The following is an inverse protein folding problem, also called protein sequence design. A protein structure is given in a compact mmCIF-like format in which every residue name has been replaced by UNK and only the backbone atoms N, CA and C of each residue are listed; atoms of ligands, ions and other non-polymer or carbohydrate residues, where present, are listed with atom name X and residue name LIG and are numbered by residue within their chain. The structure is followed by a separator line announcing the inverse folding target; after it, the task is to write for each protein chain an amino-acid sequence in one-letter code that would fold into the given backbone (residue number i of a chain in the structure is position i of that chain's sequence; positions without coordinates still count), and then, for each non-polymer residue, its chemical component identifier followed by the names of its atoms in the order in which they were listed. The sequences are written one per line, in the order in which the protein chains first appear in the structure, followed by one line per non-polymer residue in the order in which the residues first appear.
data_IF_643655330934
#
_entry.id   IF_643655330934
#
_cell.length_a   1.000
_cell.length_b   1.000
_cell.length_c   1.000
_cell.angle_alpha   90.00
_cell.angle_beta   90.00
_cell.angle_gamma   90.00
#
_symmetry.space_group_name_H-M   'P 1'
#
loop_
_entity.id
_entity.type
_entity.pdbx_description
1 polymer ?
#
# COMPACT_ATOMS: atom_id res chain seq x y z
N UNK A 1 9.68 7.49 18.78
CA UNK A 1 8.07 8.26 18.72
C UNK A 1 7.41 6.90 17.88
N UNK A 2 7.46 6.36 16.85
CA UNK A 2 6.72 5.60 15.91
C UNK A 2 6.37 4.78 17.21
N UNK A 3 6.68 4.04 17.77
CA UNK A 3 6.15 3.05 19.10
C UNK A 3 5.68 3.20 19.80
N UNK A 4 5.46 4.44 20.67
CA UNK A 4 4.71 5.28 21.23
C UNK A 4 3.84 6.04 20.98
N UNK A 5 3.31 5.93 19.75
CA UNK A 5 1.98 6.61 19.05
C UNK A 5 1.09 5.53 19.16
N UNK A 6 1.82 4.20 18.47
CA UNK A 6 1.51 2.77 18.43
C UNK A 6 0.62 2.24 19.74
N UNK A 7 1.43 1.77 20.96
CA UNK A 7 1.32 1.69 21.93
C UNK A 7 0.01 2.81 22.85
N UNK A 8 -0.07 4.11 22.28
CA UNK A 8 -1.02 5.10 22.61
C UNK A 8 -1.95 4.80 21.81
N UNK A 9 -2.50 4.58 21.12
CA UNK A 9 -3.66 4.91 19.75
C UNK A 9 -4.36 3.17 19.20
N UNK A 10 -3.39 1.97 19.32
CA UNK A 10 -3.69 1.36 19.01
C UNK A 10 -3.75 -0.24 20.05
N UNK A 11 -5.05 -0.92 20.57
CA UNK A 11 -5.40 -2.05 21.62
C UNK A 11 -4.77 -3.37 20.72
N UNK A 12 -3.97 -3.81 21.90
CA UNK A 12 -3.29 -5.27 21.17
C UNK A 12 -2.84 -5.35 19.47
N UNK A 13 -1.59 -4.00 19.65
CA UNK A 13 -0.72 -3.78 18.41
C UNK A 13 -0.22 -4.87 17.83
N UNK A 14 0.06 -6.03 18.48
CA UNK A 14 0.64 -7.61 17.72
C UNK A 14 -0.34 -8.31 17.24
N UNK A 15 -1.79 -8.49 17.18
CA UNK A 15 -2.81 -8.74 16.45
C UNK A 15 -3.18 -8.43 15.12
N UNK A 16 -1.92 -8.08 14.10
CA UNK A 16 -2.14 -7.60 12.79
C UNK A 16 -3.28 -8.11 11.98
N UNK A 17 -3.65 -9.24 12.32
CA UNK A 17 -4.59 -10.27 11.24
C UNK A 17 -6.54 -9.32 11.69
N UNK A 18 -6.30 -8.91 12.81
CA UNK A 18 -7.48 -8.57 13.40
C UNK A 18 -7.79 -7.15 12.83
N UNK A 19 -8.93 -7.15 11.82
CA UNK A 19 -9.18 -5.80 10.93
C UNK A 19 -9.71 -5.01 11.69
N UNK A 20 -9.98 -4.96 13.25
CA UNK A 20 -10.33 -3.49 13.79
C UNK A 20 -9.07 -3.16 14.06
N UNK A 21 -8.18 -3.98 14.08
CA UNK A 21 -6.55 -3.63 14.56
C UNK A 21 -5.58 -3.08 13.67
N UNK A 22 -6.28 -3.20 12.15
CA UNK A 22 -5.78 -2.76 10.93
C UNK A 22 -5.86 -1.37 10.85
N UNK A 23 -7.82 -1.44 11.19
CA UNK A 23 -8.01 0.21 10.44
C UNK A 23 -7.54 0.75 11.85
N UNK A 24 -7.55 0.52 13.08
CA UNK A 24 -7.00 1.43 13.80
C UNK A 24 -5.62 1.93 13.70
N UNK A 25 -4.57 0.73 13.10
CA UNK A 25 -3.02 1.21 12.14
C UNK A 25 -3.64 2.68 11.47
N UNK A 26 -3.98 2.11 9.91
CA UNK A 26 -4.77 2.83 9.38
C UNK A 26 -5.35 4.31 9.54
N UNK A 27 -5.76 4.29 10.29
CA UNK A 27 -6.90 5.69 11.09
C UNK A 27 -5.45 6.41 12.05
N UNK A 28 -4.73 5.96 12.54
CA UNK A 28 -3.67 6.51 13.06
C UNK A 28 -2.47 7.10 12.17
N UNK A 29 -2.00 6.21 10.88
CA UNK A 29 -0.74 6.91 9.97
C UNK A 29 -1.67 7.93 9.24
N UNK A 30 -3.31 7.96 8.88
CA UNK A 30 -3.58 9.04 8.13
C UNK A 30 -4.17 9.79 9.03
N UNK A 31 -3.81 9.97 10.17
CA UNK A 31 -4.37 11.31 11.18
C UNK A 31 -3.16 11.88 11.55
N UNK A 32 -1.89 10.72 11.80
CA UNK A 32 -0.62 11.57 11.55
C UNK A 32 -0.33 12.23 10.78
N UNK A 33 -0.34 11.84 9.50
CA UNK A 33 0.10 12.45 8.40
C UNK A 33 -0.72 13.64 7.98
N UNK A 34 -1.95 13.72 8.19
CA UNK A 34 -2.96 14.84 8.03
C UNK A 34 -2.22 16.05 8.92
N UNK A 35 -2.63 15.54 10.03
CA UNK A 35 -1.57 16.59 11.56
C UNK A 35 -0.59 17.11 10.94
N UNK A 36 0.61 16.52 10.58
CA UNK A 36 1.69 17.00 10.22
C UNK A 36 2.25 17.64 8.53
N UNK A 37 1.55 17.30 7.74
CA UNK A 37 0.80 18.12 6.22
C UNK A 37 0.34 19.18 7.08
N UNK A 38 -0.80 19.76 7.71
CA UNK A 38 -1.53 20.48 8.25
C UNK A 38 -0.46 21.48 8.74
N UNK A 39 0.44 21.22 9.73
CA UNK A 39 1.07 21.83 10.16
C UNK A 39 1.92 22.45 9.70
N UNK A 40 3.23 21.78 8.12
CA UNK A 40 3.66 21.73 7.26
C UNK A 40 3.16 23.19 6.55
N UNK A 41 1.80 22.93 5.86
CA UNK A 41 1.18 24.07 5.45
C UNK A 41 1.33 24.91 5.93
N UNK A 42 0.87 25.05 7.37
CA UNK A 42 0.43 26.61 8.28
C UNK A 42 1.89 27.09 8.72
N UNK A 43 2.83 26.49 8.99
CA UNK A 43 4.23 26.95 9.16
C UNK A 43 4.70 27.63 7.86
N UNK A 44 4.64 27.12 6.76
CA UNK A 44 4.95 27.10 5.35
C UNK A 44 4.22 28.28 4.61
N UNK A 45 3.15 28.63 5.07
CA UNK A 45 2.03 30.04 4.45
C UNK A 45 2.38 31.17 5.81
N UNK A 46 3.06 30.96 7.38
CA UNK A 46 3.13 31.95 7.86
C UNK A 46 4.99 32.43 7.26
N UNK A 47 5.48 31.30 7.11
CA UNK A 47 7.04 31.59 6.90
C UNK A 47 6.56 32.86 5.23
N UNK A 48 6.09 32.26 4.32
CA UNK A 48 6.13 32.91 3.38
C UNK A 48 5.32 34.29 2.82
N UNK A 49 4.18 34.34 4.01
CA UNK A 49 3.78 35.55 4.08
C UNK A 49 4.38 36.66 4.83
N UNK A 50 5.02 35.97 5.78
CA UNK A 50 6.07 37.12 6.58
C UNK A 50 7.21 37.68 5.87
N UNK A 51 7.95 36.61 5.08
CA UNK A 51 8.65 37.02 4.17
C UNK A 51 8.57 37.22 3.04
N UNK A 52 7.46 36.95 2.22
CA UNK A 52 6.86 37.38 0.71
C UNK A 52 7.62 36.50 -0.32
N UNK A 53 7.49 35.57 0.40
CA UNK A 53 8.28 34.22 -0.77
C UNK A 53 7.02 33.47 -0.91
N UNK A 54 6.65 33.98 -2.54
CA UNK A 54 5.61 32.79 -3.26
C UNK A 54 6.11 31.34 -3.65
N UNK A 55 7.44 30.89 -3.75
CA UNK A 55 7.68 29.99 -3.70
C UNK A 55 7.57 28.71 -2.36
N UNK A 56 7.70 29.29 -1.05
CA UNK A 56 7.07 28.84 0.12
C UNK A 56 5.64 28.43 -0.07
N UNK A 57 5.20 29.98 -0.17
CA UNK A 57 3.90 29.69 -0.47
C UNK A 57 3.28 28.72 -1.09
N UNK A 58 3.88 28.57 -2.15
CA UNK A 58 3.08 27.42 -3.45
C UNK A 58 3.88 25.89 -2.81
N UNK A 59 4.95 25.83 -1.68
CA UNK A 59 5.04 24.76 -1.30
C UNK A 59 4.28 24.15 0.05
N UNK A 60 3.62 25.04 0.60
CA UNK A 60 2.29 25.08 1.57
C UNK A 60 1.49 24.81 0.74
N UNK A 61 1.15 24.65 -0.43
CA UNK A 61 -0.04 24.28 -1.09
C UNK A 61 0.04 22.63 -1.28
N UNK A 62 1.51 22.32 -1.95
CA UNK A 62 1.47 21.13 -2.00
C UNK A 62 1.14 20.22 -0.53
N UNK A 63 1.53 20.49 0.69
CA UNK A 63 1.56 20.11 1.56
C UNK A 63 -0.11 19.79 1.87
N UNK A 64 -1.07 20.68 1.62
CA UNK A 64 -2.66 20.46 1.66
C UNK A 64 -2.94 19.14 0.71
N UNK A 65 -2.49 19.77 -0.61
CA UNK A 65 -2.72 18.46 -1.54
C UNK A 65 -2.23 17.31 -0.65
N UNK A 66 -1.24 16.59 0.03
CA UNK A 66 -1.11 15.43 1.05
C UNK A 66 -1.97 15.62 1.76
N UNK A 67 -2.27 16.41 2.79
CA UNK A 67 -3.36 16.19 3.54
C UNK A 67 -4.48 15.47 3.19
N UNK A 68 -4.74 15.75 1.60
CA UNK A 68 -5.95 15.36 1.01
C UNK A 68 -5.83 13.84 0.50
N UNK A 69 -4.64 13.19 0.43
CA UNK A 69 -4.11 12.08 -0.10
C UNK A 69 -4.75 11.41 1.32
N UNK A 70 -4.06 11.79 2.56
CA UNK A 70 -4.14 11.12 3.84
C UNK A 70 -5.59 11.18 4.12
N UNK A 71 -6.41 12.24 3.65
CA UNK A 71 -8.19 11.65 3.83
C UNK A 71 -8.87 10.60 2.86
N UNK A 72 -8.11 10.53 1.63
CA UNK A 72 -8.34 9.47 1.21
C UNK A 72 -8.11 7.99 1.85
N UNK A 73 -6.97 8.12 2.15
CA UNK A 73 -6.80 6.66 3.03
C UNK A 73 -7.61 6.29 3.96
N UNK A 74 -7.50 7.57 4.72
CA UNK A 74 -8.54 7.26 5.97
C UNK A 74 -9.97 6.93 6.08
N UNK A 75 -10.39 7.41 4.62
CA UNK A 75 -11.82 7.09 3.95
C UNK A 75 -11.58 5.36 3.53
N UNK A 76 -10.61 4.91 2.98
CA UNK A 76 -10.54 3.65 2.32
C UNK A 76 -10.12 2.73 3.54
N UNK A 77 -9.53 3.15 4.54
CA UNK A 77 -9.64 2.31 5.83
C UNK A 77 -10.98 1.97 6.69
N UNK A 78 -11.60 2.97 6.43
CA UNK A 78 -13.04 2.92 7.31
C UNK A 78 -14.10 2.49 6.43
N UNK A 79 -14.01 2.11 4.94
CA UNK A 79 -14.61 1.42 4.43
C UNK A 79 -14.37 -0.05 4.15
N UNK A 80 -12.98 -0.10 4.36
CA UNK A 80 -12.28 -1.29 4.26
C UNK A 80 -12.98 -2.31 4.95
N UNK A 81 -13.20 -1.35 6.28
CA UNK A 81 -13.41 -2.01 7.74
C UNK A 81 -14.81 -3.00 7.95
N UNK A 82 -15.89 -2.47 7.01
CA UNK A 82 -17.33 -2.62 6.69
C UNK A 82 -17.31 -4.37 6.39
N UNK A 83 -17.96 -5.14 6.90
CA UNK A 83 -18.29 -7.14 7.01
C UNK A 83 -19.08 -6.71 5.17
N UNK A 84 -19.01 -7.90 5.44
CA UNK A 84 -19.64 -8.47 4.12
C UNK A 84 -21.54 -7.82 4.39
N UNK A 85 -22.28 -7.42 2.80
CA UNK A 85 -23.37 -7.05 3.24
C UNK A 85 -24.28 -7.77 1.95
N UNK A 86 -25.57 -7.84 1.24
CA UNK A 86 -26.21 -7.85 0.44
C UNK A 86 -25.91 -8.28 -1.20
N UNK A 87 -25.24 -6.82 -1.11
CA UNK A 87 -24.57 -6.28 -2.28
C UNK A 87 -22.97 -6.89 -2.65
N UNK A 88 -22.43 -6.86 -1.51
CA UNK A 88 -20.59 -7.27 -1.28
C UNK A 88 -20.82 -8.60 -0.15
N UNK A 89 -21.40 -9.66 -0.71
CA UNK A 89 -21.25 -10.43 0.30
C UNK A 89 -19.47 -11.32 0.24
N UNK A 90 -18.86 -11.01 -0.14
CA UNK A 90 -17.05 -11.06 -0.22
C UNK A 90 -16.48 -10.04 1.04
N UNK A 91 -17.60 -8.64 1.26
CA UNK A 91 -16.86 -7.67 2.40
C UNK A 91 -16.59 -6.64 1.72
N UNK A 92 -15.92 -5.84 2.12
CA UNK A 92 -15.18 -4.16 1.33
C UNK A 92 -13.79 -4.02 1.41
N UNK A 93 -13.23 -5.10 1.84
CA UNK A 93 -11.71 -4.83 2.37
C UNK A 93 -11.24 -4.47 0.92
N UNK A 94 -11.56 -4.45 -0.24
CA UNK A 94 -10.50 -4.24 -1.55
C UNK A 94 -10.45 -2.69 -1.71
N UNK A 95 -11.75 -2.08 -0.57
CA UNK A 95 -11.35 -0.16 -1.06
C UNK A 95 -10.42 0.03 -0.18
N UNK A 96 -9.26 -1.06 0.48
CA UNK A 96 -8.11 -0.68 1.08
C UNK A 96 -7.03 -0.29 -0.23
N UNK A 97 -7.07 -1.35 -1.36
CA UNK A 97 -6.68 -1.43 -2.58
C UNK A 97 -7.02 0.05 -3.46
N UNK A 98 -8.11 0.31 -3.21
CA UNK A 98 -8.56 1.15 -4.33
C UNK A 98 -8.12 2.88 -3.66
N UNK A 99 -8.16 3.25 -2.55
CA UNK A 99 -7.48 4.21 -2.00
C UNK A 99 -6.30 4.29 -2.37
N UNK A 100 -5.46 3.26 -2.39
CA UNK A 100 -3.82 2.97 -2.31
C UNK A 100 -3.91 3.34 -3.73
N UNK A 101 -4.44 3.06 -4.83
CA UNK A 101 -4.46 3.24 -6.65
C UNK A 101 -4.32 4.94 -6.45
N UNK A 102 -5.64 5.64 -5.96
CA UNK A 102 -5.56 6.91 -5.61
C UNK A 102 -4.83 7.43 -5.59
N UNK A 103 -4.38 6.81 -4.16
CA UNK A 103 -2.81 7.74 -3.98
C UNK A 103 -1.91 7.83 -5.18
N UNK A 104 -1.50 6.19 -5.82
CA UNK A 104 -0.55 6.24 -6.87
C UNK A 104 -0.71 7.01 -8.01
N UNK A 105 -2.30 7.35 -8.64
CA UNK A 105 -2.76 8.11 -9.53
C UNK A 105 -2.52 9.64 -9.43
N UNK A 106 -2.00 9.82 -7.71
CA UNK A 106 -2.10 11.42 -7.71
C UNK A 106 -0.69 11.53 -7.71
N UNK A 107 0.20 10.96 -7.07
CA UNK A 107 1.79 10.36 -7.26
C UNK A 107 1.99 10.76 -8.82
N UNK A 108 1.96 10.11 -9.94
CA UNK A 108 1.87 10.06 -11.07
C UNK A 108 1.90 11.46 -11.87
N UNK A 109 0.64 11.90 -11.25
CA UNK A 109 -0.08 13.25 -11.78
C UNK A 109 0.89 14.36 -11.41
N UNK A 110 1.10 14.47 -10.19
CA UNK A 110 2.45 15.04 -9.56
C UNK A 110 3.74 15.30 -10.25
N UNK A 111 4.69 13.84 -10.93
CA UNK A 111 5.21 13.45 -11.33
C UNK A 111 5.50 14.05 -13.07
N UNK A 112 4.11 14.09 -13.26
CA UNK A 112 4.04 14.40 -14.97
C UNK A 112 4.40 16.13 -14.88
N UNK A 113 3.53 16.91 -13.85
CA UNK A 113 3.53 18.10 -13.96
C UNK A 113 4.99 18.81 -13.19
N UNK A 114 5.84 17.98 -12.77
CA UNK A 114 6.85 18.13 -11.61
C UNK A 114 8.10 18.30 -13.35
N UNK A 115 7.84 16.71 -13.88
CA UNK A 115 8.53 16.85 -15.11
C UNK A 115 8.31 18.21 -16.49
N UNK A 116 6.70 18.49 -16.51
CA UNK A 116 6.71 19.23 -17.73
C UNK A 116 7.23 20.67 -17.08
N UNK A 117 6.87 20.77 -15.69
CA UNK A 117 7.77 22.34 -15.12
C UNK A 117 9.27 22.39 -14.66
N UNK A 118 9.96 21.20 -14.95
CA UNK A 118 11.35 21.36 -15.39
C UNK A 118 11.94 21.39 -15.76
N UNK A 119 11.01 20.98 -17.20
CA UNK A 119 12.00 20.27 -18.51
C UNK A 119 12.24 22.17 -19.20
N UNK A 120 10.86 22.76 -19.00
CA UNK A 120 10.32 24.21 -18.89
C UNK A 120 11.43 24.95 -18.88
N UNK A 121 11.93 24.86 -17.45
CA UNK A 121 12.79 25.64 -16.55
C UNK A 121 14.37 25.13 -17.00
N UNK A 122 14.58 24.12 -18.17
CA UNK A 122 15.77 23.72 -18.42
C UNK A 122 15.79 24.48 -19.89
N UNK A 123 14.76 24.87 -20.64
CA UNK A 123 14.12 25.69 -22.23
C UNK A 123 14.28 27.22 -21.74
N UNK A 124 13.70 27.50 -20.58
CA UNK A 124 14.06 28.52 -20.24
C UNK A 124 14.46 28.98 -18.45
N UNK A 125 15.50 29.51 -18.21
CA UNK A 125 16.12 29.21 -16.88
C UNK A 125 16.04 30.71 -16.69
N UNK A 126 15.08 30.57 -15.00
CA UNK A 126 14.89 31.50 -14.28
C UNK A 126 16.00 31.78 -12.99
N UNK A 127 16.06 32.21 -12.49
CA UNK A 127 16.89 33.21 -11.39
C UNK A 127 16.20 32.37 -10.13
N UNK A 128 17.02 31.52 -9.40
CA UNK A 128 16.79 31.16 -8.61
C UNK A 128 17.23 32.37 -7.36
N UNK A 129 15.75 32.57 -6.69
CA UNK A 129 16.27 33.44 -5.17
C UNK A 129 16.76 32.67 -4.31
N UNK A 130 17.92 32.71 -3.40
CA UNK A 130 18.54 32.06 -2.47
C UNK A 130 18.26 32.98 -1.38
N UNK A 131 17.51 32.04 -0.44
CA UNK A 131 17.54 32.82 1.12
C UNK A 131 17.58 31.89 2.22
N UNK A 132 18.71 32.32 3.15
CA UNK A 132 18.50 31.73 4.12
C UNK A 132 17.87 30.60 5.26
N UNK A 133 16.54 31.77 5.18
CA UNK A 133 15.36 31.36 5.54
C UNK A 133 14.40 30.32 4.92
N UNK A 134 14.16 30.79 3.91
CA UNK A 134 14.20 29.26 2.75
C UNK A 134 14.62 28.03 2.68
N UNK A 135 15.92 28.12 2.94
CA UNK A 135 17.32 26.78 3.03
C UNK A 135 16.83 26.42 4.64
N UNK A 136 16.08 27.09 5.79
CA UNK A 136 15.74 26.53 7.10
C UNK A 136 14.75 26.08 6.63
N UNK A 137 13.42 26.33 5.71
CA UNK A 137 11.91 25.91 6.00
C UNK A 137 12.18 24.27 5.12
N UNK A 138 12.46 24.72 4.17
CA UNK A 138 12.93 23.35 3.64
C UNK A 138 13.60 22.30 4.25
N UNK A 139 14.70 22.56 4.59
CA UNK A 139 15.48 21.66 5.83
C UNK A 139 14.56 21.05 6.71
N UNK A 140 13.96 21.83 7.38
CA UNK A 140 12.80 21.23 8.76
C UNK A 140 11.83 20.32 7.82
N UNK A 141 11.51 21.32 6.61
CA UNK A 141 10.35 20.11 5.96
C UNK A 141 10.94 18.80 5.67
N UNK A 142 12.17 18.74 4.98
CA UNK A 142 12.80 17.59 4.64
C UNK A 142 12.59 16.59 5.95
N UNK A 143 13.49 17.21 7.32
CA UNK A 143 13.01 16.26 8.75
C UNK A 143 11.60 15.66 8.77
N UNK A 144 11.08 16.61 8.59
CA UNK A 144 9.05 16.00 9.14
C UNK A 144 8.56 15.01 8.26
N UNK A 145 9.23 15.33 6.56
CA UNK A 145 8.34 14.34 5.67
C UNK A 145 9.29 13.21 5.63
N UNK A 146 10.56 12.91 6.38
CA UNK A 146 11.60 11.99 6.21
C UNK A 146 10.81 10.69 7.50
N UNK A 147 10.38 11.36 8.79
CA UNK A 147 9.99 10.78 9.76
C UNK A 147 8.84 10.65 9.19
N UNK A 148 7.88 10.75 8.59
CA UNK A 148 6.43 10.49 8.13
C UNK A 148 6.77 9.64 7.03
N UNK A 149 7.78 9.16 6.31
CA UNK A 149 8.08 8.22 5.26
C UNK A 149 8.35 7.58 6.02
N UNK A 150 9.22 7.02 6.93
CA UNK A 150 9.85 6.02 7.98
C UNK A 150 8.65 5.52 8.86
N UNK A 151 7.83 6.16 9.19
CA UNK A 151 6.82 6.03 10.41
C UNK A 151 5.33 5.02 9.25
N UNK A 152 5.02 5.37 8.57
CA UNK A 152 3.81 5.05 7.19
C UNK A 152 4.61 3.74 6.56
N UNK A 153 6.27 3.80 6.44
CA UNK A 153 6.87 2.54 5.77
C UNK A 153 6.77 1.49 7.15
N UNK A 154 7.43 1.77 8.47
CA UNK A 154 7.03 0.87 9.37
C UNK A 154 5.65 0.06 9.92
N UNK A 155 4.65 1.45 9.68
CA UNK A 155 3.37 0.24 10.16
C UNK A 155 2.89 -0.11 8.95
N UNK A 156 3.07 0.46 7.20
CA UNK A 156 2.26 -0.29 6.16
C UNK A 156 3.02 -1.73 6.26
N UNK A 157 4.25 -2.10 6.45
CA UNK A 157 4.94 -3.27 6.67
C UNK A 157 4.17 -4.42 7.75
N UNK A 158 3.89 -3.44 9.19
CA UNK A 158 3.47 -4.37 9.73
C UNK A 158 2.14 -4.75 9.72
N UNK A 159 1.24 -4.07 8.80
CA UNK A 159 -0.15 -4.22 8.46
C UNK A 159 -0.53 -5.12 7.12
N UNK A 160 0.62 -5.22 6.22
CA UNK A 160 0.56 -5.41 5.27
C UNK A 160 -0.21 -3.92 4.03
N UNK A 161 0.10 -2.92 4.21
CA UNK A 161 -1.03 -2.39 3.69
C UNK A 161 -0.12 -1.60 2.69
N UNK A 162 -0.56 -1.75 0.99
CA UNK A 162 -0.03 -1.43 0.05
C UNK A 162 -0.56 0.52 -0.13
N UNK A 163 -1.55 0.72 0.30
CA UNK A 163 -2.08 1.98 0.58
C UNK A 163 -0.86 2.94 1.45
N UNK A 164 -0.66 2.18 2.88
CA UNK A 164 0.31 3.26 3.69
C UNK A 164 1.93 3.13 2.94
N UNK A 165 2.07 2.13 2.24
CA UNK A 165 3.17 1.80 0.98
C UNK A 165 3.41 2.81 0.52
N UNK A 166 2.37 3.25 -0.42
CA UNK A 166 1.88 4.50 -1.09
C UNK A 166 2.15 5.59 -0.71
N UNK A 167 1.78 5.79 0.38
CA UNK A 167 1.88 7.76 1.45
C UNK A 167 2.79 7.68 2.04
N UNK A 168 4.26 6.20 2.41
CA UNK A 168 5.15 6.00 2.30
C UNK A 168 6.15 7.05 1.57
N UNK A 169 5.83 6.43 0.04
CA UNK A 169 6.87 6.39 -1.20
C UNK A 169 5.92 8.18 -1.26
N UNK A 170 4.97 8.45 -1.18
CA UNK A 170 4.85 10.36 -1.35
C UNK A 170 5.56 11.02 -0.78
N UNK A 171 5.30 10.42 0.60
CA UNK A 171 6.51 11.52 1.51
C UNK A 171 7.80 11.27 1.15
N UNK A 172 8.31 10.56 1.02
CA UNK A 172 9.73 10.10 0.19
C UNK A 172 9.94 10.84 -0.83
N UNK A 173 9.16 10.94 -1.79
CA UNK A 173 9.06 11.90 -3.12
C UNK A 173 9.26 13.12 -2.66
N UNK A 174 8.33 13.67 -1.81
CA UNK A 174 8.42 14.96 -1.33
C UNK A 174 9.98 15.48 -0.50
N UNK A 175 10.63 14.53 0.26
CA UNK A 175 11.93 14.82 0.44
C UNK A 175 13.25 14.85 -0.93
N UNK A 176 12.86 13.98 -1.86
CA UNK A 176 13.44 13.81 -3.04
C UNK A 176 13.66 14.98 -3.83
N UNK A 177 12.42 15.59 -3.92
CA UNK A 177 11.69 16.66 -4.92
C UNK A 177 12.40 18.31 -3.95
N UNK A 178 12.10 18.32 -2.67
CA UNK A 178 12.62 19.03 -1.63
C UNK A 178 14.22 19.09 -1.61
N UNK A 179 14.68 17.80 -1.17
CA UNK A 179 16.27 18.23 -1.28
C UNK A 179 16.78 18.84 -2.92
N UNK A 180 16.22 18.07 -3.94
CA UNK A 180 16.41 18.44 -5.06
C UNK A 180 16.53 19.87 -5.21
N UNK A 181 15.46 20.50 -4.93
CA UNK A 181 15.47 21.93 -5.00
C UNK A 181 16.13 22.85 -4.04
N UNK A 182 16.81 22.42 -2.89
CA UNK A 182 17.14 22.89 -1.99
C UNK A 182 19.27 22.98 -2.28
N UNK A 183 19.03 21.49 -3.13
CA UNK A 183 20.51 21.48 -3.56
C UNK A 183 20.94 22.38 -4.71
N UNK A 184 19.71 22.48 -5.51
CA UNK A 184 19.74 23.50 -7.22
C UNK A 184 19.70 24.71 -6.27
N UNK A 185 18.93 25.12 -5.53
CA UNK A 185 18.76 26.47 -4.71
C UNK A 185 20.51 27.27 -4.57
N UNK A 186 21.21 26.16 -3.38
CA UNK A 186 22.77 26.40 -3.55
C UNK A 186 23.57 26.19 -4.17
N UNK A 187 23.06 25.51 -5.33
CA UNK A 187 24.71 24.82 -6.41
C UNK A 187 24.27 26.16 -7.10
N UNK A 188 22.78 26.19 -7.66
CA UNK A 188 22.98 27.82 -8.84
C UNK A 188 23.43 28.95 -7.77
N UNK A 189 22.84 29.65 -6.42
CA UNK A 189 23.59 30.63 -6.35
C UNK A 189 25.27 30.42 -5.88
N UNK A 190 25.88 29.33 -5.50
CA UNK A 190 27.48 29.63 -5.43
C UNK A 190 27.89 29.35 -7.44
N UNK A 191 27.26 28.93 -8.56
CA UNK A 191 27.84 28.50 -9.62
C UNK A 191 27.55 29.63 -10.97
N UNK A 192 26.16 30.23 -10.49
CA UNK A 192 25.44 31.17 -11.72
C UNK A 192 24.85 30.68 -12.61
N UNK A 193 24.82 28.61 -12.51
CA UNK A 193 23.75 27.88 -13.45
C UNK A 193 22.81 28.26 -13.40
N UNK A 194 21.70 28.66 -13.66
CA UNK A 194 19.95 28.57 -13.66
C UNK A 194 19.74 27.22 -13.85
N UNK A 195 20.00 26.77 -14.97
CA UNK A 195 20.07 25.82 -15.25
C UNK A 195 19.61 24.17 -14.16
N UNK A 196 20.46 23.97 -13.77
CA UNK A 196 21.00 23.25 -12.71
C UNK A 196 19.24 22.78 -11.86
N UNK A 197 18.46 24.09 -11.43
CA UNK A 197 17.51 23.69 -11.03
C UNK A 197 16.72 22.83 -12.16
N UNK A 198 16.54 22.96 -13.32
CA UNK A 198 15.34 22.31 -14.21
C UNK A 198 16.07 21.04 -14.49
N UNK A 199 17.42 20.54 -14.34
CA UNK A 199 18.29 19.22 -14.89
C UNK A 199 17.39 18.46 -13.69
N UNK A 200 17.73 19.03 -12.74
CA UNK A 200 17.47 18.43 -11.17
C UNK A 200 16.23 17.60 -10.76
N UNK A 201 15.25 19.04 -11.53
CA UNK A 201 13.86 18.74 -11.08
C UNK A 201 13.50 17.44 -12.34
N UNK A 202 13.86 17.39 -13.92
CA UNK A 202 13.71 16.43 -14.59
C UNK A 202 14.28 15.38 -14.25
N UNK A 203 15.61 14.96 -13.17
CA UNK A 203 16.05 13.78 -12.63
C UNK A 203 15.17 13.39 -11.64
N UNK A 204 14.45 14.09 -10.87
CA UNK A 204 13.32 13.65 -9.83
C UNK A 204 12.40 13.88 -10.45
N UNK A 205 11.58 13.85 -11.18
CA UNK A 205 10.59 13.41 -12.28
C UNK A 205 10.30 12.23 -12.55
N UNK A 206 11.39 11.61 -13.52
CA UNK A 206 11.85 10.90 -13.92
C UNK A 206 12.09 9.78 -12.57
N UNK A 207 12.66 9.83 -11.31
CA UNK A 207 12.69 8.75 -10.78
C UNK A 207 10.91 8.58 -10.24
N UNK A 208 10.26 9.62 -9.55
CA UNK A 208 8.71 9.91 -8.98
C UNK A 208 7.79 8.96 -10.11
N UNK A 209 8.08 9.52 -11.70
CA UNK A 209 7.25 8.01 -12.17
C UNK A 209 7.79 7.03 -12.44
N UNK A 210 8.84 6.29 -12.76
CA UNK A 210 9.24 5.11 -12.37
C UNK A 210 8.68 4.33 -11.15
N UNK A 211 9.05 5.25 -9.85
CA UNK A 211 8.57 4.64 -8.61
C UNK A 211 7.09 4.65 -8.53
N UNK A 212 6.48 5.57 -8.76
CA UNK A 212 5.07 5.95 -9.14
C UNK A 212 4.27 4.84 -9.56
N UNK A 213 5.10 4.48 -11.17
CA UNK A 213 4.23 3.24 -11.67
C UNK A 213 4.76 1.69 -10.93
N UNK A 214 5.52 1.66 -10.64
CA UNK A 214 5.74 -0.03 -10.02
C UNK A 214 4.81 0.24 -8.63
N UNK A 215 4.93 1.08 -7.96
CA UNK A 215 3.64 1.22 -6.81
C UNK A 215 2.12 0.84 -7.14
N UNK A 216 1.86 1.18 -8.56
CA UNK A 216 0.52 1.62 -8.94
C UNK A 216 0.19 0.01 -9.69
N UNK A 217 1.26 -0.26 -9.79
CA UNK A 217 1.23 -1.91 -10.83
C UNK A 217 1.29 -2.58 -9.14
N UNK A 218 1.64 -2.56 -8.38
CA UNK A 218 1.76 -3.57 -6.86
C UNK A 218 0.52 -3.53 -6.28
N UNK A 219 0.05 -2.32 -6.65
CA UNK A 219 -1.61 -1.79 -5.83
C UNK A 219 -2.82 -2.58 -6.66
N UNK A 220 -2.53 -2.89 -8.09
CA UNK A 220 -3.50 -2.87 -9.27
C UNK A 220 -3.40 -4.75 -9.27
N UNK A 221 -2.10 -4.94 -9.33
CA UNK A 221 -2.06 -6.47 -8.78
C UNK A 221 -3.06 -7.74 -8.66
N UNK A 222 -3.46 -7.14 -7.04
CA UNK A 222 -3.91 -7.77 -6.29
C UNK A 222 -6.04 -7.82 -6.82
N UNK A 223 -5.85 -6.62 -7.19
CA UNK A 223 -7.41 -6.09 -8.00
C UNK A 223 -7.73 -7.08 -8.93
N UNK A 224 -6.59 -7.42 -10.08
CA UNK A 224 -6.80 -8.10 -11.21
C UNK A 224 -6.74 -9.56 -11.34
N UNK A 225 -6.37 -10.25 -9.65
CA UNK A 225 -6.42 -11.44 -9.26
C UNK A 225 -4.90 -12.19 -9.43
N UNK A 226 -3.91 -11.62 -8.79
CA UNK A 226 -2.94 -11.99 -8.60
C UNK A 226 -2.70 -13.49 -8.45
N UNK A 227 -1.64 -14.22 -8.79
CA UNK A 227 -1.27 -15.54 -8.63
C UNK A 227 -1.04 -15.87 -6.40
N UNK A 228 -1.66 -16.50 -5.79
CA UNK A 228 -0.98 -16.39 -4.40
C UNK A 228 0.66 -16.88 -4.27
N UNK A 229 1.05 -16.77 -3.46
CA UNK A 229 2.61 -16.58 -3.18
C UNK A 229 2.89 -18.56 -3.38
N UNK A 230 3.87 -19.17 -3.91
CA UNK A 230 4.38 -20.29 -3.70
C UNK A 230 4.45 -20.82 -2.23
N UNK A 231 4.93 -19.89 -1.02
CA UNK A 231 4.72 -20.51 0.33
C UNK A 231 3.17 -20.65 0.76
N UNK A 232 2.05 -19.86 0.25
CA UNK A 232 0.71 -19.74 0.66
C UNK A 232 0.40 -21.04 -0.16
N UNK A 233 0.51 -21.23 -1.33
CA UNK A 233 0.05 -23.19 -2.05
C UNK A 233 0.46 -23.84 -0.90
N UNK A 234 1.75 -24.04 -0.67
CA UNK A 234 2.80 -25.05 -0.18
C UNK A 234 2.18 -25.14 1.10
N UNK A 235 1.59 -23.81 2.24
CA UNK A 235 0.68 -24.53 3.30
C UNK A 235 -0.08 -24.72 3.29
N UNK A 236 -1.32 -24.70 2.39
CA UNK A 236 -2.64 -24.83 2.09
C UNK A 236 -2.52 -26.65 1.34
N UNK A 237 -1.69 -26.74 0.88
CA UNK A 237 -1.57 -28.49 0.27
C UNK A 237 -1.09 -29.25 1.48
N UNK A 238 -0.02 -28.95 2.32
CA UNK A 238 0.29 -29.17 2.88
C UNK A 238 -0.56 -29.40 4.85
N UNK A 239 -1.35 -28.34 4.77
CA UNK A 239 -2.55 -28.02 5.94
C UNK A 239 -3.34 -29.48 5.49
N UNK A 240 -4.21 -29.73 4.00
CA UNK A 240 -4.86 -30.16 3.49
C UNK A 240 -4.21 -31.93 3.35
N UNK A 241 -2.99 -32.13 3.31
CA UNK A 241 -3.03 -33.55 3.02
C UNK A 241 -2.19 -34.33 4.20
N UNK A 242 -2.24 -33.07 5.29
CA UNK A 242 -2.08 -33.61 6.84
C UNK A 242 -3.09 -34.52 7.53
N UNK A 243 -4.24 -34.61 6.83
CA UNK A 243 -5.50 -35.05 6.88
C UNK A 243 -5.86 -36.68 6.43
N UNK A 244 -5.62 -37.60 7.37
CA UNK A 244 -5.74 -39.03 7.24
C UNK A 244 -6.88 -39.40 6.04
N UNK A 245 -7.42 -38.91 6.00
CA UNK A 245 -8.35 -39.45 4.54
C UNK A 245 -8.89 -38.70 3.20
N UNK A 246 -7.40 -37.73 2.92
CA UNK A 246 -6.93 -36.81 1.90
C UNK A 246 -5.65 -37.52 0.80
N UNK A 247 -6.39 -38.00 0.03
CA UNK A 247 -5.15 -39.05 -0.92
C UNK A 247 -4.48 -37.55 -1.94
N UNK A 248 -4.97 -36.69 -2.35
CA UNK A 248 -4.98 -35.93 -3.10
C UNK A 248 -5.41 -34.50 -2.39
N UNK A 249 -4.51 -33.33 -3.65
CA UNK A 249 -5.65 -32.33 -3.74
C UNK A 249 -5.11 -31.44 -5.05
N UNK A 250 -6.00 -30.97 -5.84
CA UNK A 250 -5.64 -30.51 -6.96
C UNK A 250 -7.01 -28.88 -7.21
N UNK A 251 -7.03 -28.36 -8.21
CA UNK A 251 -7.78 -27.25 -8.76
C UNK A 251 -8.12 -26.17 -7.84
N UNK A 252 -6.98 -26.04 -6.78
CA UNK A 252 -6.82 -24.78 -6.15
C UNK A 252 -6.81 -23.79 -6.50
N UNK A 253 -7.87 -22.85 -6.39
CA UNK A 253 -8.45 -21.40 -6.68
C UNK A 253 -7.87 -20.77 -5.34
N UNK A 254 -7.22 -19.38 -5.60
CA UNK A 254 -6.79 -18.43 -4.61
C UNK A 254 -7.90 -17.38 -5.06
N UNK A 255 -8.48 -16.43 -4.36
CA UNK A 255 -9.12 -15.35 -4.51
C UNK A 255 -8.52 -14.02 -3.58
N UNK A 256 -8.08 -12.83 -3.62
CA UNK A 256 -7.72 -12.24 -2.89
C UNK A 256 -9.18 -10.88 -3.15
N UNK A 257 -9.75 -10.90 -2.04
CA UNK A 257 -11.07 -9.95 -1.86
C UNK A 257 -10.67 -8.55 -1.23
N UNK A 258 -8.90 -8.71 -0.70
CA UNK A 258 -8.41 -7.17 0.35
C UNK A 258 -7.80 -8.02 1.51
N UNK A 259 -7.11 -7.06 2.42
CA UNK A 259 -6.05 -7.45 2.67
C UNK A 259 -6.97 -8.48 3.97
N UNK A 260 -6.13 -9.36 4.56
CA UNK A 260 -6.64 -10.31 5.51
C UNK A 260 -8.41 -10.78 4.75
N UNK A 261 -8.55 -10.81 3.99
CA UNK A 261 -9.97 -11.75 2.85
C UNK A 261 -9.70 -12.45 2.10
N UNK A 262 -9.08 -13.78 2.07
CA UNK A 262 -8.93 -14.37 1.18
C UNK A 262 -9.89 -15.99 1.12
N UNK A 263 -10.78 -15.66 -0.15
CA UNK A 263 -11.19 -16.75 -0.29
C UNK A 263 -10.44 -18.22 -1.10
N UNK A 264 -10.71 -19.42 -1.05
CA UNK A 264 -9.52 -21.05 -1.46
C UNK A 264 -10.99 -21.36 -1.53
N UNK A 265 -10.46 -21.86 -3.04
CA UNK A 265 -11.52 -23.43 -3.34
C UNK A 265 -10.63 -24.67 -3.88
N UNK A 266 -10.70 -25.10 -3.62
CA UNK A 266 -10.12 -26.85 -3.91
C UNK A 266 -10.68 -27.68 -3.57
N UNK A 267 -10.34 -29.06 -4.46
CA UNK A 267 -10.66 -30.32 -4.46
C UNK A 267 -9.95 -31.21 -3.93
N UNK A 268 -10.22 -31.83 -2.76
CA UNK A 268 -9.31 -32.79 -2.39
C UNK A 268 -10.01 -34.34 -2.35
N UNK A 269 -8.96 -35.30 -3.05
CA UNK A 269 -9.40 -36.47 -3.68
C UNK A 269 -9.56 -37.56 -1.97
N UNK A 270 -10.48 -38.30 -1.68
CA UNK A 270 -10.68 -39.27 -1.09
C UNK A 270 -10.92 -40.86 -1.42
N UNK A 271 -10.78 -41.69 -0.34
CA UNK A 271 -11.11 -42.61 -0.54
C UNK A 271 -12.56 -43.48 -1.16
N UNK A 272 -12.88 -44.10 -2.46
CA UNK A 272 -14.13 -44.42 -3.03
C UNK A 272 -14.94 -44.79 -1.50
N UNK A 273 -14.39 -45.78 -1.58
CA UNK A 273 -15.21 -46.81 -0.33
C UNK A 273 -15.52 -46.20 1.47
N UNK A 274 -15.19 -45.22 1.70
CA UNK A 274 -15.52 -44.34 2.98
C UNK A 274 -16.93 -44.33 3.16
N UNK A 275 -16.68 -44.49 4.45
CA UNK A 275 -18.28 -43.40 4.77
C UNK A 275 -18.40 -41.82 4.12
N UNK A 276 -19.19 -41.80 3.85
CA UNK A 276 -19.57 -40.20 2.92
C UNK A 276 -19.48 -39.29 4.28
N UNK A 277 -20.03 -39.84 5.61
CA UNK A 277 -20.39 -38.43 6.87
C UNK A 277 -18.97 -38.47 7.22
N UNK A 278 -18.32 -39.39 7.37
CA UNK A 278 -17.13 -39.51 8.00
C UNK A 278 -15.96 -38.86 7.03
N UNK A 279 -15.90 -38.69 5.98
CA UNK A 279 -15.27 -38.14 4.99
C UNK A 279 -15.97 -36.11 5.16
N UNK A 280 -17.13 -36.06 5.46
CA UNK A 280 -17.56 -34.64 5.27
C UNK A 280 -17.09 -34.42 6.04
N UNK A 281 -16.82 -34.99 7.37
CA UNK A 281 -16.39 -34.27 8.57
C UNK A 281 -15.16 -33.82 8.62
N UNK A 282 -14.33 -34.75 8.08
CA UNK A 282 -13.14 -34.25 8.42
C UNK A 282 -12.34 -33.28 6.39
N UNK A 283 -13.09 -33.43 5.76
CA UNK A 283 -13.04 -31.68 5.15
C UNK A 283 -14.09 -30.76 6.29
N UNK A 284 -14.68 -30.74 6.43
CA UNK A 284 -15.07 -29.39 7.13
C UNK A 284 -14.42 -28.94 8.45
N UNK A 285 -13.67 -30.17 9.29
CA UNK A 285 -12.27 -29.94 9.83
C UNK A 285 -11.27 -29.22 9.01
N UNK A 286 -10.75 -29.73 7.86
CA UNK A 286 -9.81 -28.88 6.91
C UNK A 286 -10.41 -27.32 6.48
N UNK A 287 -11.98 -27.06 6.38
CA UNK A 287 -12.24 -25.59 6.40
C UNK A 287 -11.89 -24.90 7.36
N UNK A 288 -11.89 -25.77 8.23
CA UNK A 288 -12.01 -24.85 9.84
C UNK A 288 -10.85 -24.41 10.25
N UNK A 289 -10.04 -25.31 9.91
CA UNK A 289 -8.08 -25.18 10.36
C UNK A 289 -7.40 -24.33 9.06
N UNK A 290 -8.14 -24.22 8.42
CA UNK A 290 -7.52 -23.44 6.96
C UNK A 290 -8.28 -21.53 7.29
N UNK A 291 -9.69 -22.05 7.86
CA UNK A 291 -10.20 -20.63 7.82
C UNK A 291 -9.74 -19.76 9.23
N UNK A 292 -9.56 -20.15 10.64
CA UNK A 292 -8.92 -20.07 11.62
C UNK A 292 -7.33 -19.56 11.22
N UNK A 293 -6.43 -20.48 10.69
CA UNK A 293 -4.93 -20.32 10.24
C UNK A 293 -4.67 -19.02 9.17
N UNK A 294 -5.91 -19.29 7.97
CA UNK A 294 -5.20 -17.99 7.03
C UNK A 294 -6.40 -16.82 7.15
N UNK A 295 -7.38 -16.82 7.91
CA UNK A 295 -8.41 -15.56 8.15
C UNK A 295 -9.09 -15.68 6.64
N UNK A 296 -9.25 -16.64 6.16
CA UNK A 296 -9.72 -17.01 4.84
C UNK A 296 -11.25 -17.67 5.14
N UNK A 297 -12.11 -17.77 3.95
CA UNK A 297 -13.46 -18.26 3.54
C UNK A 297 -12.70 -19.21 2.55
N UNK A 298 -13.21 -20.49 2.98
CA UNK A 298 -12.90 -22.18 2.80
C UNK A 298 -13.82 -22.50 2.01
N UNK A 299 -13.90 -22.95 0.81
CA UNK A 299 -15.20 -24.27 0.34
C UNK A 299 -13.60 -25.18 -0.35
N UNK A 300 -14.10 -26.30 0.35
CA UNK A 300 -13.30 -27.26 -0.28
C UNK A 300 -14.37 -28.50 -0.76
N UNK A 301 -14.05 -28.53 -1.85
CA UNK A 301 -15.21 -29.77 -2.53
C UNK A 301 -14.21 -31.30 -2.24
N UNK A 302 -15.17 -32.61 -1.96
CA UNK A 302 -14.21 -33.79 -2.28
C UNK A 302 -14.76 -34.44 -3.64
N UNK A 303 -13.68 -34.64 -4.43
CA UNK A 303 -13.51 -35.79 -5.55
C UNK A 303 -13.08 -37.36 -4.94
N UNK A 304 -14.30 -38.23 -5.59
CA UNK A 304 -13.94 -39.42 -5.67
C UNK A 304 -12.28 -40.03 -6.19
N UNK A 305 -11.41 -40.47 -5.41
CA UNK A 305 -10.33 -41.06 -6.29
C UNK A 305 -11.03 -42.40 -6.75
N UNK A 306 -10.96 -42.61 -8.03
CA UNK A 306 -10.93 -43.60 -9.21
C UNK A 306 -9.71 -44.37 -8.37
N UNK A 307 -10.29 -45.60 -7.93
CA UNK A 307 -9.22 -46.46 -7.72
C UNK A 307 -8.13 -46.52 -9.14
N UNK A 308 -6.67 -46.46 -9.10
CA UNK A 308 -6.27 -46.96 -10.14
C UNK A 308 -5.82 -48.49 -10.36
N UNK A 309 -6.97 -49.11 -10.89
CA UNK A 309 -6.54 -50.00 -11.80
C UNK A 309 -6.42 -50.11 -12.76
N UNK A 310 -5.27 -50.66 -13.41
CA UNK A 310 -4.43 -50.04 -14.66
C UNK A 310 -5.16 -50.40 -15.93
N UNK A 311 -5.37 -49.52 -16.82
CA UNK A 311 -6.21 -49.60 -18.03
C UNK A 311 -6.74 -48.86 -18.49
N UNK A 312 -6.09 -47.67 -19.55
CA UNK A 312 -7.15 -46.73 -20.69
C UNK A 312 -7.76 -45.89 -20.21
N UNK A 313 -6.84 -44.09 -20.22
CA UNK A 313 -7.41 -43.34 -20.70
C UNK A 313 -9.02 -43.06 -21.84
N UNK A 314 -9.70 -43.02 -21.60
CA UNK A 314 -10.89 -42.62 -22.54
C UNK A 314 -10.49 -40.60 -22.69
N UNK A 315 -9.69 -40.67 -24.27
CA UNK A 315 -9.72 -39.38 -24.82
C UNK A 315 -10.76 -38.49 -25.07
N UNK A 316 -11.22 -37.56 -24.34
CA UNK A 316 -12.30 -36.36 -25.10
C UNK A 316 -11.95 -35.21 -24.36
#
# INVERSE_FOLDING_TARGET
MTQLLIHLFVRHPDDTKNAAVRTAYGNLASLVGMACNLLLCLGKLAAGTLFGSIAIMADALNNLSDASSNVVSLVGFRLAAKGPDEKHPYGHARYEYLAGLVVCVTILAIGLSLLKESALKVLHPTAVVFSWLSVGVLAASIGVKLWMSRFNKTIGQRINSETLMATAADSRNDVLTTSAVLLSTVLSHLTGWDVLDGLMGVAVAAFILWSGWGLMMDTLSPLLGESPSPELVEHIEHTVMSYPGVLGVHDLMVHDYGPGRVMISLHAEVPANEDVLALHAEIDNVEKELREKLSAVVLAEYDRALAKDGGGAPAA
#
